data_IF_580665525890
#
_entry.id   IF_580665525890
#
_cell.length_a   1.000
_cell.length_b   1.000
_cell.length_c   1.000
_cell.angle_alpha   90.00
_cell.angle_beta   90.00
_cell.angle_gamma   90.00
#
_symmetry.space_group_name_H-M   'P 1'
#
loop_
_entity.id
_entity.type
_entity.pdbx_description
1 polymer ?
#
# COMPACT_ATOMS: atom_id res chain seq x y z
N UNK A 1 -54.82 45.15 12.97
CA UNK A 1 -55.30 43.80 12.71
C UNK A 1 -53.55 43.13 13.04
N UNK A 2 -52.32 43.57 11.64
CA UNK A 2 -51.18 43.12 11.49
C UNK A 2 -50.48 42.57 12.87
N UNK A 3 -50.39 43.77 13.76
CA UNK A 3 -49.87 43.05 15.22
C UNK A 3 -50.16 42.08 15.96
N UNK A 4 -51.60 42.66 16.06
CA UNK A 4 -52.31 41.47 16.86
C UNK A 4 -51.62 40.06 16.14
N UNK A 5 -52.10 39.68 14.83
CA UNK A 5 -51.74 38.76 14.38
C UNK A 5 -50.14 37.89 14.40
N UNK A 6 -49.00 38.82 14.48
CA UNK A 6 -47.37 39.00 14.58
C UNK A 6 -47.23 38.20 16.58
N UNK A 7 -48.17 38.60 17.04
CA UNK A 7 -47.93 38.50 18.84
C UNK A 7 -48.75 36.97 18.79
N UNK A 8 -50.36 36.83 18.25
CA UNK A 8 -49.81 35.38 18.16
C UNK A 8 -49.59 34.69 17.27
N UNK A 9 -49.21 34.51 15.92
CA UNK A 9 -47.99 33.87 15.78
C UNK A 9 -46.81 33.36 16.81
N UNK A 10 -46.36 34.51 17.57
CA UNK A 10 -44.76 34.42 17.95
C UNK A 10 -45.32 33.52 19.25
N UNK A 11 -47.13 33.71 19.94
CA UNK A 11 -47.08 32.61 20.94
C UNK A 11 -46.94 31.40 20.72
N UNK A 12 -47.71 30.97 19.48
CA UNK A 12 -47.84 29.87 18.87
C UNK A 12 -46.45 29.07 18.87
N UNK A 13 -45.67 29.55 18.41
CA UNK A 13 -44.18 29.01 17.81
C UNK A 13 -43.12 28.96 19.79
N UNK A 14 -43.55 29.84 20.35
CA UNK A 14 -43.22 29.57 21.51
C UNK A 14 -43.94 28.56 22.58
N UNK A 15 -45.25 27.94 21.97
CA UNK A 15 -46.19 26.76 22.49
C UNK A 15 -45.53 25.70 22.18
N UNK A 16 -45.16 25.73 20.38
CA UNK A 16 -44.46 24.38 19.93
C UNK A 16 -43.08 24.37 20.16
N UNK A 17 -42.51 24.99 20.71
CA UNK A 17 -41.40 25.09 20.86
C UNK A 17 -41.30 24.01 22.57
N UNK A 18 -42.12 24.47 23.59
CA UNK A 18 -42.08 23.80 24.23
C UNK A 18 -42.68 22.29 24.37
N UNK A 19 -43.63 22.34 23.70
CA UNK A 19 -44.70 20.96 23.35
C UNK A 19 -43.44 20.03 22.95
N UNK A 20 -42.76 20.25 21.81
CA UNK A 20 -41.43 19.57 21.75
C UNK A 20 -40.65 19.59 22.71
N UNK A 21 -40.39 20.33 23.36
CA UNK A 21 -39.37 19.86 24.52
C UNK A 21 -39.69 18.98 25.45
N UNK A 22 -41.00 19.08 25.65
CA UNK A 22 -41.51 18.32 26.86
C UNK A 22 -41.71 16.85 26.04
N UNK A 23 -41.88 16.33 24.85
CA UNK A 23 -42.03 15.31 24.11
C UNK A 23 -40.72 14.61 23.79
N UNK A 24 -39.55 15.34 23.98
CA UNK A 24 -38.31 14.56 24.00
C UNK A 24 -37.50 14.93 25.31
N UNK A 25 -38.38 14.76 26.60
CA UNK A 25 -37.98 14.26 28.03
C UNK A 25 -38.92 13.00 28.42
N UNK A 26 -39.62 12.18 27.57
CA UNK A 26 -39.79 10.86 27.48
C UNK A 26 -38.59 10.31 28.22
N UNK A 27 -38.69 9.75 29.48
CA UNK A 27 -37.66 9.08 30.35
C UNK A 27 -37.12 8.08 29.01
N UNK A 28 -35.97 7.87 29.18
CA UNK A 28 -35.02 6.07 28.84
C UNK A 28 -35.95 5.08 29.91
N UNK A 29 -36.24 3.97 29.20
CA UNK A 29 -36.42 2.42 30.28
C UNK A 29 -35.46 2.57 30.85
N UNK A 30 -35.91 2.40 32.28
CA UNK A 30 -35.11 2.11 33.74
C UNK A 30 -34.39 0.56 32.89
N UNK A 31 -33.37 0.61 33.26
CA UNK A 31 -32.10 -1.00 32.98
C UNK A 31 -32.78 -1.38 34.31
N UNK A 32 -32.81 -2.66 34.80
CA UNK A 32 -33.01 -2.86 36.02
C UNK A 32 -31.79 -3.67 36.77
N UNK A 33 -31.92 -2.69 37.31
CA UNK A 33 -30.31 -3.36 38.33
C UNK A 33 -30.39 -4.22 38.96
N UNK A 34 -29.61 -5.37 38.23
CA UNK A 34 -28.48 -6.32 39.49
C UNK A 34 -27.86 -6.03 40.59
N UNK A 35 -28.18 -7.10 41.40
CA UNK A 35 -27.39 -6.72 42.47
C UNK A 35 -26.48 -6.86 42.46
N UNK A 36 -25.94 -5.32 43.44
CA UNK A 36 -24.41 -4.81 43.56
C UNK A 36 -23.66 -6.05 44.23
N UNK A 37 -22.61 -6.59 43.59
CA UNK A 37 -21.76 -7.20 44.19
C UNK A 37 -20.49 -6.39 45.56
N UNK A 38 -20.97 -7.26 46.31
CA UNK A 38 -19.54 -6.42 47.82
C UNK A 38 -18.67 -6.56 46.46
N UNK A 39 -17.19 -5.36 46.80
CA UNK A 39 -16.02 -5.11 46.24
C UNK A 39 -15.26 -6.03 46.62
N UNK A 40 -14.92 -7.02 46.18
CA UNK A 40 -13.90 -8.22 46.62
C UNK A 40 -12.49 -6.85 46.97
N UNK A 41 -11.55 -7.46 47.90
CA UNK A 41 -10.78 -6.58 48.27
C UNK A 41 -9.65 -6.36 47.18
N UNK A 42 -8.79 -5.66 46.72
CA UNK A 42 -7.94 -5.38 45.15
C UNK A 42 -6.90 -6.10 45.81
N UNK A 43 -6.12 -7.18 45.42
CA UNK A 43 -4.88 -7.49 46.21
C UNK A 43 -3.48 -6.24 46.21
N UNK A 44 -3.37 -6.39 47.50
CA UNK A 44 -1.89 -4.99 47.65
C UNK A 44 -0.80 -5.67 46.66
N UNK A 45 -0.38 -4.79 45.74
CA UNK A 45 1.13 -4.72 44.79
C UNK A 45 1.92 -4.96 45.79
N UNK A 46 2.53 -6.81 45.74
CA UNK A 46 3.38 -6.76 46.31
C UNK A 46 4.54 -6.13 45.47
N UNK A 47 5.57 -5.44 46.87
CA UNK A 47 6.92 -4.71 46.41
C UNK A 47 7.30 -5.67 45.48
N UNK A 48 7.66 -5.01 44.52
CA UNK A 48 8.72 -5.18 43.55
C UNK A 48 10.01 -5.27 44.25
N UNK A 49 11.33 -6.40 44.26
CA UNK A 49 11.83 -5.87 44.73
C UNK A 49 13.17 -5.15 44.45
N UNK A 50 13.68 -4.18 45.05
CA UNK A 50 14.22 -3.11 44.43
C UNK A 50 15.27 -3.88 43.38
N UNK A 51 15.73 -3.37 42.82
CA UNK A 51 17.32 -3.77 41.49
C UNK A 51 17.89 -3.30 42.00
N UNK A 52 19.08 -4.49 42.93
CA UNK A 52 20.71 -4.39 43.74
C UNK A 52 21.19 -3.88 42.20
N UNK A 53 21.93 -2.26 42.51
CA UNK A 53 22.89 -2.41 41.48
C UNK A 53 23.48 -2.98 41.12
N UNK A 54 23.91 -3.04 39.26
CA UNK A 54 24.88 -4.01 38.94
C UNK A 54 26.08 -3.16 39.11
N UNK A 55 27.24 -4.10 39.41
CA UNK A 55 28.38 -3.33 40.03
C UNK A 55 29.16 -2.62 38.26
N UNK A 56 29.02 -1.68 38.34
CA UNK A 56 29.62 -0.74 37.52
C UNK A 56 31.13 -1.48 36.93
N UNK A 57 31.22 -1.92 35.09
CA UNK A 57 32.26 -2.57 34.82
C UNK A 57 33.37 -1.60 34.82
N UNK A 58 34.37 -1.57 35.58
CA UNK A 58 35.69 -0.51 35.44
C UNK A 58 35.96 -0.24 33.48
N UNK A 59 35.94 0.85 33.33
CA UNK A 59 36.32 1.32 32.16
C UNK A 59 37.64 -0.06 31.46
N UNK A 60 37.42 -0.21 30.33
CA UNK A 60 38.16 -0.70 29.65
C UNK A 60 39.92 -0.23 29.42
N UNK A 61 40.83 -0.49 29.08
CA UNK A 61 42.30 0.09 29.12
C UNK A 61 42.23 0.92 27.82
N UNK A 62 42.18 2.00 27.30
CA UNK A 62 42.50 3.00 25.74
C UNK A 62 43.88 2.03 25.41
N UNK A 63 43.53 1.81 24.24
CA UNK A 63 44.88 1.49 23.23
C UNK A 63 45.64 2.43 22.62
N UNK A 64 46.95 1.79 23.34
CA UNK A 64 48.62 2.58 23.48
C UNK A 64 48.27 2.84 21.84
N UNK A 65 49.12 4.10 21.79
CA UNK A 65 49.07 5.07 20.03
C UNK A 65 50.24 3.83 19.38
N UNK A 66 49.99 3.48 18.36
CA UNK A 66 50.95 3.19 17.47
C UNK A 66 52.05 4.13 16.95
N UNK A 67 53.30 3.81 16.95
CA UNK A 67 54.27 4.75 16.31
C UNK A 67 54.21 5.28 15.01
N UNK A 68 54.06 7.32 14.97
CA UNK A 68 54.29 7.96 14.19
C UNK A 68 55.44 7.19 13.02
N UNK A 69 54.82 6.84 12.24
CA UNK A 69 55.61 7.37 10.36
C UNK A 69 55.67 8.65 10.45
N UNK A 70 56.93 9.11 9.99
CA UNK A 70 57.77 10.45 9.94
C UNK A 70 57.35 11.10 8.99
N UNK A 71 56.58 12.33 9.04
CA UNK A 71 55.95 13.54 8.17
C UNK A 71 56.85 13.58 6.91
N UNK A 72 56.28 13.59 5.54
CA UNK A 72 56.48 13.85 4.56
C UNK A 72 56.04 15.33 4.57
N UNK A 73 57.05 16.27 4.21
CA UNK A 73 56.00 17.32 4.19
C UNK A 73 54.94 18.11 3.45
N UNK A 74 53.64 18.27 3.50
CA UNK A 74 52.48 18.70 3.05
C UNK A 74 53.24 19.67 2.60
N UNK A 75 52.28 20.13 1.17
CA UNK A 75 52.69 21.34 0.31
C UNK A 75 51.79 22.46 1.52
N UNK A 76 52.26 24.03 1.39
CA UNK A 76 51.74 25.20 1.19
C UNK A 76 50.13 25.18 1.60
N UNK A 77 49.07 25.52 2.47
CA UNK A 77 48.05 25.84 2.44
C UNK A 77 48.25 27.36 1.70
N UNK A 78 47.45 27.04 0.26
CA UNK A 78 46.43 28.02 -0.18
C UNK A 78 45.61 28.49 0.03
N UNK A 79 45.27 30.18 0.41
CA UNK A 79 44.59 30.98 1.39
C UNK A 79 42.94 30.66 1.40
N UNK A 80 42.77 29.71 2.47
CA UNK A 80 41.12 29.16 2.94
C UNK A 80 40.29 30.85 2.45
N UNK A 81 39.28 30.53 1.29
CA UNK A 81 38.38 31.58 1.53
C UNK A 81 37.27 31.46 2.27
N UNK A 82 36.96 32.47 2.77
CA UNK A 82 35.73 33.05 3.53
C UNK A 82 34.76 32.11 3.72
N UNK A 83 34.23 31.47 4.52
CA UNK A 83 33.36 30.60 4.85
C UNK A 83 31.99 31.36 4.13
N UNK A 84 31.70 30.96 3.04
CA UNK A 84 30.20 31.24 2.66
C UNK A 84 29.07 30.56 3.63
N UNK A 85 28.06 32.35 4.12
CA UNK A 85 26.99 31.79 4.87
C UNK A 85 26.26 30.69 4.25
N UNK A 86 25.84 29.09 5.28
CA UNK A 86 25.21 28.75 5.31
C UNK A 86 23.77 29.23 4.42
N UNK A 87 23.12 28.29 3.59
CA UNK A 87 21.76 28.53 3.24
C UNK A 87 20.90 28.66 4.35
N UNK A 88 20.28 29.47 4.41
CA UNK A 88 18.93 30.05 5.32
C UNK A 88 18.34 28.26 5.48
N UNK A 89 17.65 27.99 6.69
CA UNK A 89 17.05 26.69 6.49
C UNK A 89 15.57 27.16 5.68
N UNK A 90 15.47 26.15 4.95
CA UNK A 90 14.18 26.21 3.93
C UNK A 90 13.08 26.58 4.72
N UNK A 91 12.14 27.98 4.35
CA UNK A 91 11.06 28.34 4.88
C UNK A 91 9.82 27.29 4.90
N UNK A 92 9.57 26.52 5.58
CA UNK A 92 8.33 25.96 5.67
C UNK A 92 7.32 26.92 4.71
N UNK A 93 6.74 26.76 4.49
CA UNK A 93 5.39 26.95 3.87
C UNK A 93 4.49 27.39 4.37
N UNK A 94 5.11 29.15 5.08
CA UNK A 94 4.19 29.51 5.54
C UNK A 94 3.17 29.86 4.79
N UNK A 95 1.83 28.88 4.58
CA UNK A 95 0.64 29.30 4.33
C UNK A 95 -0.04 30.43 5.00
N UNK A 96 0.71 31.77 4.74
CA UNK A 96 0.24 32.70 4.68
C UNK A 96 -1.45 33.26 4.02
N UNK A 97 -2.55 33.16 4.68
CA UNK A 97 -3.85 33.15 4.01
C UNK A 97 -3.62 33.90 3.01
N UNK A 98 -3.43 33.74 1.59
CA UNK A 98 -3.42 35.07 0.50
C UNK A 98 -4.98 35.19 0.57
N UNK A 99 -5.35 36.51 0.43
CA UNK A 99 -6.64 36.85 0.37
C UNK A 99 -6.76 36.75 -0.63
N UNK A 100 -7.77 35.73 -1.08
CA UNK A 100 -8.24 35.12 -1.97
C UNK A 100 -9.58 35.71 -2.42
N UNK A 101 -8.79 36.80 -3.66
CA UNK A 101 -10.26 37.15 -4.46
C UNK A 101 -10.92 36.83 -4.84
N UNK A 102 -12.33 37.08 -4.93
CA UNK A 102 -13.10 35.56 -5.79
C UNK A 102 -12.55 35.88 -7.40
N UNK A 103 -12.52 34.79 -7.66
CA UNK A 103 -12.04 34.03 -9.07
C UNK A 103 -10.53 34.47 -9.33
N UNK A 104 -9.71 34.44 -8.41
CA UNK A 104 -8.31 33.91 -7.92
C UNK A 104 -7.79 32.62 -8.84
N UNK A 105 -8.68 31.74 -8.14
CA UNK A 105 -8.41 29.72 -8.73
C UNK A 105 -8.87 29.81 -10.01
N UNK A 106 -9.66 30.43 -10.44
CA UNK A 106 -10.25 29.78 -12.10
C UNK A 106 -9.27 30.73 -13.14
N UNK A 107 -8.55 31.55 -12.75
CA UNK A 107 -7.67 32.52 -12.82
C UNK A 107 -5.97 32.02 -13.34
N UNK A 108 -5.75 31.40 -11.97
CA UNK A 108 -4.73 30.57 -12.02
C UNK A 108 -4.82 28.94 -12.56
N UNK A 109 -5.79 28.85 -12.38
CA UNK A 109 -6.21 27.35 -13.19
C UNK A 109 -6.04 27.06 -14.88
N UNK A 110 -6.67 28.60 -14.92
CA UNK A 110 -6.36 28.70 -17.27
C UNK A 110 -5.08 28.67 -17.08
N UNK A 111 -4.76 29.92 -16.37
CA UNK A 111 -2.83 29.68 -16.44
C UNK A 111 -1.86 28.62 -15.95
N UNK A 112 -2.11 27.95 -15.47
CA UNK A 112 -1.53 26.48 -15.23
C UNK A 112 -2.46 25.69 -16.44
N UNK A 113 -3.31 25.44 -17.17
CA UNK A 113 -3.79 24.55 -17.94
C UNK A 113 -3.21 25.19 -19.49
N UNK A 114 -2.65 26.58 -19.58
CA UNK A 114 -2.16 27.53 -20.65
C UNK A 114 0.05 26.44 -20.73
N UNK A 115 -0.13 27.14 -19.13
CA UNK A 115 1.20 26.17 -19.54
C UNK A 115 1.95 24.73 -19.71
N UNK A 116 0.93 24.14 -18.97
CA UNK A 116 0.84 22.93 -19.34
C UNK A 116 0.02 22.28 -21.19
N UNK A 117 -0.24 23.32 -21.92
CA UNK A 117 -1.43 22.82 -22.76
C UNK A 117 -2.40 21.69 -22.98
N UNK A 118 -2.78 22.26 -21.56
CA UNK A 118 -4.23 21.86 -21.31
C UNK A 118 -5.27 21.99 -22.18
N UNK A 119 -6.57 21.92 -22.21
CA UNK A 119 -7.87 22.12 -22.51
C UNK A 119 -8.53 22.47 -21.47
N UNK A 120 -8.88 24.70 -21.34
CA UNK A 120 -10.17 24.76 -20.61
C UNK A 120 -11.06 24.72 -20.75
N UNK A 121 -12.13 24.29 -19.76
CA UNK A 121 -13.60 24.03 -20.20
C UNK A 121 -14.21 24.93 -19.18
N UNK A 122 -15.99 25.80 -19.43
CA UNK A 122 -16.38 26.39 -18.37
C UNK A 122 -17.01 25.45 -17.51
N UNK A 123 -17.67 24.58 -17.92
CA UNK A 123 -18.56 23.63 -17.44
C UNK A 123 -18.70 22.14 -18.39
N UNK A 124 -18.83 20.98 -18.00
CA UNK A 124 -19.40 19.87 -18.65
C UNK A 124 -20.68 19.09 -17.34
N UNK A 125 -21.49 19.04 -18.70
CA UNK A 125 -23.05 18.35 -18.12
C UNK A 125 -22.76 17.07 -18.20
N UNK A 126 -22.27 16.50 -18.73
CA UNK A 126 -21.97 14.72 -18.77
C UNK A 126 -21.50 14.22 -17.53
N UNK A 127 -20.55 15.26 -17.06
CA UNK A 127 -19.68 14.66 -16.02
C UNK A 127 -20.41 15.14 -14.47
N UNK A 128 -21.40 15.73 -14.77
CA UNK A 128 -22.30 15.70 -13.61
C UNK A 128 -22.94 14.27 -12.80
N UNK A 129 -23.05 13.36 -13.95
CA UNK A 129 -23.78 12.04 -13.76
C UNK A 129 -22.75 11.08 -13.30
N UNK A 130 -21.55 11.14 -13.42
CA UNK A 130 -20.65 10.16 -13.18
C UNK A 130 -19.99 9.69 -11.57
N UNK A 131 -19.92 10.89 -10.77
CA UNK A 131 -20.06 10.64 -9.09
C UNK A 131 -20.83 10.56 -8.39
N UNK A 132 -21.01 10.11 -7.38
CA UNK A 132 -22.00 10.44 -6.12
C UNK A 132 -20.85 10.55 -5.08
N UNK A 133 -19.79 10.08 -4.91
CA UNK A 133 -19.01 10.50 -3.57
C UNK A 133 -18.30 11.79 -3.38
N UNK A 134 -17.67 11.51 -2.23
CA UNK A 134 -16.61 13.27 -2.03
C UNK A 134 -17.42 13.89 -2.24
N UNK A 135 -16.49 15.39 -2.49
CA UNK A 135 -17.01 16.39 -3.18
C UNK A 135 -18.60 16.15 -3.81
N UNK A 136 -18.59 15.22 -4.66
CA UNK A 136 -19.73 14.95 -6.02
C UNK A 136 -21.06 14.53 -4.86
N UNK A 137 -20.94 14.25 -3.47
CA UNK A 137 -22.16 13.68 -2.74
C UNK A 137 -23.19 14.72 -2.40
N UNK A 138 -22.89 16.15 -2.56
CA UNK A 138 -23.48 17.06 -2.75
C UNK A 138 -24.40 17.73 -4.34
N UNK A 139 -24.02 16.85 -5.00
CA UNK A 139 -24.39 16.67 -6.23
C UNK A 139 -24.41 18.44 -7.40
N UNK A 140 -23.50 19.17 -6.66
CA UNK A 140 -22.61 20.10 -7.54
C UNK A 140 -22.20 19.85 -8.61
N UNK A 141 -22.10 21.07 -9.51
CA UNK A 141 -22.09 20.81 -10.99
C UNK A 141 -20.53 21.02 -11.03
N UNK A 142 -19.72 20.56 -12.27
CA UNK A 142 -18.50 20.53 -11.93
C UNK A 142 -18.41 21.87 -13.19
N UNK A 143 -17.24 23.01 -12.74
CA UNK A 143 -16.95 24.39 -13.38
C UNK A 143 -15.53 24.24 -13.46
N UNK A 144 -15.35 25.09 -14.38
CA UNK A 144 -13.90 25.18 -14.45
C UNK A 144 -12.79 24.35 -14.87
N UNK A 145 -12.81 23.46 -15.52
CA UNK A 145 -12.25 22.43 -15.68
C UNK A 145 -11.00 22.24 -16.49
N UNK A 146 -9.95 21.86 -16.33
CA UNK A 146 -9.29 21.68 -17.22
C UNK A 146 -8.97 20.24 -17.30
N UNK A 147 -8.77 19.76 -19.10
CA UNK A 147 -8.66 18.67 -19.45
C UNK A 147 -7.47 18.24 -19.94
N UNK A 148 -6.48 17.27 -19.24
CA UNK A 148 -5.37 16.76 -19.67
C UNK A 148 -4.60 15.42 -20.14
N UNK A 149 -3.90 15.52 -20.76
CA UNK A 149 -3.31 13.61 -20.68
C UNK A 149 -1.84 13.86 -19.52
N UNK A 150 -1.69 13.03 -18.59
CA UNK A 150 -0.46 13.32 -17.71
C UNK A 150 -0.31 11.57 -17.32
N UNK A 151 1.16 10.97 -17.71
CA UNK A 151 1.41 9.77 -17.31
C UNK A 151 0.56 8.15 -18.09
N UNK A 152 -0.20 8.96 -18.83
CA UNK A 152 -1.33 8.11 -19.73
C UNK A 152 -2.56 7.81 -19.27
N UNK A 153 -2.91 8.87 -18.28
CA UNK A 153 -4.34 8.77 -18.05
C UNK A 153 -4.61 10.20 -18.36
N UNK A 154 -6.49 9.94 -18.54
CA UNK A 154 -6.82 11.12 -19.26
C UNK A 154 -7.10 11.75 -17.40
N UNK A 155 -6.48 12.96 -17.18
CA UNK A 155 -6.69 13.75 -16.11
C UNK A 155 -7.85 15.38 -15.87
N UNK A 156 -8.32 15.27 -15.02
CA UNK A 156 -9.55 16.24 -15.56
C UNK A 156 -9.54 16.94 -13.50
N UNK A 157 -9.12 18.30 -14.00
CA UNK A 157 -8.97 18.90 -12.57
C UNK A 157 -10.56 20.08 -12.49
N UNK A 158 -10.93 20.48 -11.90
CA UNK A 158 -12.21 20.96 -11.49
C UNK A 158 -12.53 21.93 -10.11
N UNK A 159 -13.72 22.52 -9.90
CA UNK A 159 -14.24 23.06 -8.71
C UNK A 159 -15.24 22.25 -9.18
N UNK A 160 -15.53 21.57 -7.77
CA UNK A 160 -16.83 20.74 -7.78
C UNK A 160 -17.50 21.43 -6.01
N UNK A 161 -18.79 22.54 -6.24
CA UNK A 161 -19.36 22.84 -4.83
C UNK A 161 -18.63 23.83 -3.90
N UNK A 162 -17.36 24.35 -4.35
CA UNK A 162 -16.07 25.49 -4.17
C UNK A 162 -15.38 24.19 -3.31
N UNK A 163 -14.83 22.87 -3.72
CA UNK A 163 -13.68 22.29 -3.60
C UNK A 163 -12.99 21.68 -4.82
N UNK A 164 -11.73 22.28 -4.53
CA UNK A 164 -11.06 21.58 -5.69
C UNK A 164 -10.70 19.82 -6.28
N UNK A 165 -11.21 19.14 -6.78
CA UNK A 165 -11.05 17.70 -7.33
C UNK A 165 -10.19 18.01 -8.44
N UNK A 166 -9.22 16.37 -8.06
CA UNK A 166 -8.58 16.36 -9.18
C UNK A 166 -8.71 15.00 -9.86
N UNK A 167 -9.25 14.78 -11.36
CA UNK A 167 -9.56 12.95 -11.33
C UNK A 167 -8.60 13.07 -12.12
N UNK A 168 -8.24 11.55 -12.10
CA UNK A 168 -7.37 10.22 -12.93
C UNK A 168 -8.22 9.42 -13.42
N UNK A 169 -8.28 9.02 -14.94
CA UNK A 169 -9.01 7.65 -15.31
C UNK A 169 -8.25 6.90 -15.46
N UNK A 170 -8.92 5.46 -14.99
CA UNK A 170 -8.13 3.76 -14.40
C UNK A 170 -7.98 3.28 -15.56
N UNK A 171 -9.08 3.35 -16.69
CA UNK A 171 -8.96 2.41 -17.66
C UNK A 171 -10.36 1.37 -17.86
N UNK A 172 -10.74 1.25 -16.74
CA UNK A 172 -11.80 0.06 -16.83
C UNK A 172 -12.60 0.57 -15.59
N UNK A 173 -13.76 0.40 -15.28
CA UNK A 173 -15.20 0.68 -14.56
C UNK A 173 -14.57 -0.20 -13.45
N UNK A 174 -15.00 -0.09 -12.00
CA UNK A 174 -15.23 -1.19 -11.14
C UNK A 174 -16.29 -0.74 -10.43
N UNK A 175 -16.99 -1.59 -9.59
CA UNK A 175 -18.77 -1.32 -8.90
C UNK A 175 -18.13 -1.03 -7.59
N UNK A 176 -17.07 -1.57 -7.21
CA UNK A 176 -15.90 -1.61 -6.06
C UNK A 176 -15.31 -0.07 -5.85
N UNK A 177 -15.63 0.48 -4.05
CA UNK A 177 -15.90 1.98 -4.47
C UNK A 177 -14.75 1.92 -3.02
N UNK A 178 -13.29 2.61 -2.72
CA UNK A 178 -12.36 3.03 -2.21
C UNK A 178 -12.37 3.74 -1.91
N UNK A 179 -12.25 4.65 -0.83
CA UNK A 179 -12.07 5.90 0.03
C UNK A 179 -10.62 6.01 0.90
N UNK A 180 -10.14 7.06 0.69
CA UNK A 180 -8.80 7.16 1.05
C UNK A 180 -9.16 8.14 2.29
N UNK A 181 -9.31 8.33 3.32
CA UNK A 181 -9.44 9.73 4.19
C UNK A 181 -8.10 9.83 5.20
N UNK A 182 -7.81 10.92 5.22
CA UNK A 182 -7.09 11.60 6.16
C UNK A 182 -7.49 11.51 7.42
N UNK A 183 -6.78 11.09 8.89
CA UNK A 183 -6.87 10.99 10.22
C UNK A 183 -7.55 11.83 10.88
N UNK A 184 -7.33 12.92 10.15
CA UNK A 184 -7.82 14.59 11.18
C UNK A 184 -9.28 14.59 9.77
N UNK A 185 -9.29 14.42 8.95
CA UNK A 185 -10.56 14.67 8.00
C UNK A 185 -11.96 13.35 8.20
N UNK A 186 -11.92 12.85 8.85
CA UNK A 186 -13.07 11.41 9.31
C UNK A 186 -14.27 12.18 9.51
N UNK A 187 -14.42 13.19 10.00
CA UNK A 187 -15.81 14.00 9.74
C UNK A 187 -16.60 14.19 9.23
N UNK A 188 -16.08 14.39 8.01
CA UNK A 188 -16.87 14.49 6.61
C UNK A 188 -17.22 13.16 6.43
N UNK A 189 -18.50 12.97 6.43
CA UNK A 189 -19.65 12.50 5.93
C UNK A 189 -18.98 11.02 4.89
N UNK A 190 -18.67 10.04 5.55
CA UNK A 190 -18.47 8.79 4.80
C UNK A 190 -19.84 8.09 4.92
N UNK A 191 -19.67 7.78 3.70
CA UNK A 191 -20.98 6.56 3.31
C UNK A 191 -21.10 5.59 4.56
N UNK A 192 -22.36 5.33 4.79
CA UNK A 192 -22.82 4.03 5.55
C UNK A 192 -22.10 2.47 5.03
N UNK A 193 -22.18 2.49 4.13
CA UNK A 193 -21.90 1.14 3.18
C UNK A 193 -20.26 0.65 3.67
N UNK A 194 -19.44 1.93 3.63
CA UNK A 194 -17.94 1.62 3.76
C UNK A 194 -17.24 1.50 5.07
N UNK A 195 -16.43 0.22 5.19
CA UNK A 195 -15.88 -0.30 5.98
C UNK A 195 -14.68 0.44 6.03
N UNK A 196 -13.83 0.61 7.70
CA UNK A 196 -12.08 0.20 7.26
C UNK A 196 -11.24 -0.74 6.40
N UNK A 197 -10.65 -0.69 5.69
CA UNK A 197 -9.94 -1.91 5.23
C UNK A 197 -8.30 -2.24 5.77
N UNK A 198 -7.67 -1.20 5.83
CA UNK A 198 -6.43 -0.74 6.46
C UNK A 198 -5.91 0.89 6.47
N UNK A 199 -5.12 1.18 7.24
CA UNK A 199 -4.34 2.31 7.60
C UNK A 199 -3.09 2.25 6.66
N UNK A 200 -2.58 3.30 6.17
CA UNK A 200 -0.98 3.70 5.70
C UNK A 200 -0.63 4.96 5.98
N UNK A 201 0.22 5.56 6.81
CA UNK A 201 0.76 6.38 6.70
C UNK A 201 -0.34 7.55 7.56
N UNK A 202 -0.85 8.73 6.99
CA UNK A 202 -1.64 9.43 7.72
C UNK A 202 -3.17 9.45 6.69
N UNK A 203 -3.80 8.58 6.31
CA UNK A 203 -4.84 7.69 5.46
C UNK A 203 -5.24 6.41 6.36
N UNK A 204 -6.24 6.54 6.18
CA UNK A 204 -7.46 5.56 6.44
C UNK A 204 -8.42 5.12 5.55
N UNK A 205 -7.77 3.63 4.32
CA UNK A 205 -8.31 3.23 3.66
C UNK A 205 -10.16 2.62 4.03
N UNK A 206 -11.33 2.90 3.85
CA UNK A 206 -12.36 2.75 3.64
C UNK A 206 -12.77 2.11 2.01
N UNK A 207 -13.42 0.92 2.07
CA UNK A 207 -14.06 0.07 1.35
C UNK A 207 -15.16 -0.39 0.88
N UNK A 208 -15.84 -0.72 0.41
CA UNK A 208 -17.01 -1.23 0.21
C UNK A 208 -17.26 -2.88 0.49
N UNK A 209 -15.81 -3.33 -0.36
CA UNK A 209 -15.43 -4.78 0.06
C UNK A 209 -13.54 -4.49 0.74
N UNK A 210 -13.73 -4.74 2.19
CA UNK A 210 -12.32 -4.55 2.65
C UNK A 210 -10.90 -5.43 1.67
N UNK A 211 -11.85 -6.76 1.48
CA UNK A 211 -10.77 -7.58 0.79
C UNK A 211 -10.41 -7.40 -0.35
N UNK A 212 -11.10 -7.02 -1.22
CA UNK A 212 -10.68 -6.12 -2.29
C UNK A 212 -9.74 -5.49 -2.25
N UNK A 213 -9.87 -3.92 -1.43
CA UNK A 213 -8.97 -3.30 -0.81
C UNK A 213 -7.84 -3.78 -0.39
N UNK A 214 -7.89 -4.42 0.51
CA UNK A 214 -6.66 -5.36 0.62
C UNK A 214 -5.83 -5.82 -0.01
N UNK A 215 -6.28 -6.48 -1.38
CA UNK A 215 -5.53 -7.24 -2.26
C UNK A 215 -4.89 -6.66 -3.20
N UNK A 216 -5.72 -5.02 -3.32
CA UNK A 216 -5.51 -3.88 -4.62
C UNK A 216 -3.91 -3.05 -3.70
N UNK A 217 -3.76 -3.34 -2.39
CA UNK A 217 -2.45 -2.43 -1.80
C UNK A 217 -1.55 -3.40 -2.15
N UNK A 218 -0.83 -2.34 -2.76
CA UNK A 218 0.76 -3.11 -3.52
C UNK A 218 1.68 -1.68 -2.98
N UNK A 219 3.09 -1.31 -3.30
CA UNK A 219 3.89 -0.64 -2.83
C UNK A 219 3.34 0.84 -4.02
N UNK A 220 2.77 0.66 -5.09
CA UNK A 220 2.21 1.93 -5.55
C UNK A 220 1.51 2.78 -4.79
N UNK A 221 0.42 1.73 -4.12
CA UNK A 221 -0.70 2.23 -3.57
C UNK A 221 -0.17 3.10 -1.97
N UNK A 222 1.02 2.28 -1.30
CA UNK A 222 2.25 2.79 0.01
C UNK A 222 2.71 4.22 -0.44
N UNK A 223 3.58 4.19 -1.88
CA UNK A 223 4.10 5.03 -2.05
C UNK A 223 3.15 6.49 -2.55
N UNK A 224 1.98 6.43 -3.36
CA UNK A 224 1.31 7.17 -3.69
C UNK A 224 0.49 7.90 -2.59
N UNK A 225 0.65 7.02 -1.17
CA UNK A 225 -0.65 7.78 0.14
C UNK A 225 0.77 8.13 0.74
N UNK A 226 2.10 7.72 0.65
CA UNK A 226 3.38 8.83 1.70
C UNK A 226 3.80 10.15 1.00
N UNK A 227 3.27 9.78 -0.44
CA UNK A 227 3.98 11.03 -1.69
C UNK A 227 2.62 12.39 -1.64
N UNK A 228 1.85 11.61 -1.19
CA UNK A 228 0.47 13.03 -1.54
C UNK A 228 0.53 13.99 -0.58
N UNK A 229 0.76 15.55 -1.26
CA UNK A 229 0.66 16.39 -0.38
C UNK A 229 -0.43 16.85 0.88
N UNK A 230 0.05 17.20 1.67
CA UNK A 230 -1.14 17.38 2.67
C UNK A 230 -1.87 18.22 2.83
N UNK A 231 -1.87 19.32 1.83
CA UNK A 231 -3.89 19.93 1.05
C UNK A 231 -4.57 18.56 0.75
N UNK A 232 -4.09 17.87 0.19
CA UNK A 232 -5.07 16.33 0.09
C UNK A 232 -6.07 15.70 1.02
N UNK A 233 -6.85 16.65 1.14
CA UNK A 233 -8.12 15.56 2.10
C UNK A 233 -8.72 14.34 2.43
N UNK A 234 -8.99 14.10 0.81
CA UNK A 234 -9.44 12.66 0.93
C UNK A 234 -9.25 12.31 -0.81
N UNK A 235 -9.43 11.24 -0.77
CA UNK A 235 -8.66 10.35 -2.25
C UNK A 235 -10.33 9.18 -2.78
N UNK A 236 -11.31 9.44 -3.55
CA UNK A 236 -11.53 8.04 -3.61
C UNK A 236 -11.72 7.66 -5.00
N UNK A 237 -11.76 6.20 -5.36
CA UNK A 237 -11.92 5.64 -6.40
C UNK A 237 -13.45 5.00 -6.54
N UNK A 238 -14.04 5.45 -7.89
CA UNK A 238 -15.53 5.06 -8.18
C UNK A 238 -15.52 5.26 -9.64
N UNK A 239 -16.71 3.83 -10.14
CA UNK A 239 -16.59 3.54 -11.71
C UNK A 239 -14.76 3.75 -12.44
N UNK A 240 -14.64 4.85 -13.37
CA UNK A 240 -13.45 4.89 -13.90
C UNK A 240 -12.47 5.44 -13.47
N UNK A 241 -12.62 6.24 -12.34
CA UNK A 241 -11.82 7.15 -11.99
C UNK A 241 -11.14 6.94 -10.52
N UNK A 242 -10.09 7.42 -10.43
CA UNK A 242 -9.46 8.09 -8.86
C UNK A 242 -9.64 9.58 -8.94
N UNK A 243 -10.29 10.32 -7.75
CA UNK A 243 -10.52 11.61 -7.60
C UNK A 243 -10.05 12.05 -6.71
N UNK A 244 -9.16 12.87 -6.34
CA UNK A 244 -8.86 13.54 -4.95
C UNK A 244 -9.33 15.09 -4.84
N UNK A 245 -9.69 15.81 -3.09
CA UNK A 245 -10.18 16.25 -3.51
C UNK A 245 -9.05 17.12 -2.20
N UNK A 246 -9.02 18.42 -2.39
CA UNK A 246 -8.14 19.04 -1.40
C UNK A 246 -8.52 20.38 -0.79
N UNK A 247 -7.47 20.60 -0.12
CA UNK A 247 -8.66 22.02 0.33
C UNK A 247 -8.92 23.43 -0.33
N UNK A 248 -9.16 24.47 0.33
CA UNK A 248 -9.91 25.14 -0.75
C UNK A 248 -8.41 26.48 -1.27
N UNK A 249 -7.35 26.47 -0.17
CA UNK A 249 -6.37 27.12 -0.76
C UNK A 249 -5.40 26.35 -1.84
N UNK A 250 -5.49 25.21 -2.17
CA UNK A 250 -4.74 24.33 -3.18
C UNK A 250 -4.53 25.40 -4.37
N UNK A 251 -3.22 25.53 -4.84
CA UNK A 251 -2.91 26.20 -5.99
C UNK A 251 -1.80 25.48 -6.89
N UNK A 252 -1.65 26.00 -7.82
CA UNK A 252 -0.96 25.28 -8.94
C UNK A 252 0.42 24.79 -8.57
N UNK A 253 1.14 24.66 -7.50
CA UNK A 253 2.40 23.75 -7.10
C UNK A 253 1.49 22.53 -6.12
N UNK A 254 0.72 22.79 -5.39
CA UNK A 254 0.20 21.17 -5.35
C UNK A 254 -0.51 20.60 -6.15
N UNK A 255 -1.30 21.05 -7.26
CA UNK A 255 -1.97 20.06 -8.56
C UNK A 255 -0.68 19.38 -9.19
N UNK A 256 0.41 20.20 -9.24
CA UNK A 256 1.49 19.49 -9.93
C UNK A 256 1.87 18.14 -9.06
N UNK A 257 2.33 18.29 -7.88
CA UNK A 257 2.30 17.23 -6.85
C UNK A 257 1.37 16.39 -6.69
N UNK A 258 0.35 16.57 -6.69
CA UNK A 258 -0.75 15.38 -6.89
C UNK A 258 -0.69 14.46 -7.93
N UNK A 259 -0.22 15.13 -9.01
CA UNK A 259 -0.21 14.40 -10.66
C UNK A 259 0.48 12.66 -10.93
N UNK A 260 1.71 12.71 -9.84
CA UNK A 260 2.46 11.62 -9.98
C UNK A 260 1.80 10.58 -9.02
N UNK A 261 1.66 10.94 -7.84
CA UNK A 261 1.06 9.79 -7.11
C UNK A 261 -0.44 9.60 -7.64
N UNK A 262 -1.42 10.75 -7.60
CA UNK A 262 -2.58 10.08 -8.13
C UNK A 262 -2.43 9.02 -9.81
N UNK A 263 -1.76 9.23 -10.28
CA UNK A 263 -1.06 8.32 -11.40
C UNK A 263 -1.27 6.88 -11.18
N UNK A 264 -0.02 6.91 -10.13
CA UNK A 264 0.15 5.69 -9.07
C UNK A 264 -1.08 5.01 -8.66
N UNK A 265 -1.77 5.32 -7.55
CA UNK A 265 -3.55 5.26 -7.55
C UNK A 265 -4.36 4.90 -9.17
N UNK A 266 -4.08 5.08 -9.91
CA UNK A 266 -4.86 5.08 -11.32
C UNK A 266 -4.54 3.75 -11.98
N UNK A 267 -2.85 3.80 -11.51
CA UNK A 267 -2.50 2.62 -12.23
C UNK A 267 -2.95 1.21 -10.90
N UNK A 268 -2.64 1.66 -9.97
CA UNK A 268 -3.15 0.47 -8.38
C UNK A 268 -4.50 0.30 -9.16
N UNK A 269 -5.32 0.88 -9.28
CA UNK A 269 -6.51 0.80 -9.14
C UNK A 269 -7.34 -0.10 -10.49
N UNK A 270 -6.50 -0.42 -11.48
CA UNK A 270 -6.68 -1.73 -12.40
C UNK A 270 -6.28 -2.85 -12.26
N UNK A 271 -6.33 -3.17 -11.14
CA UNK A 271 -6.21 -4.64 -9.90
C UNK A 271 -7.66 -5.09 -9.40
N UNK A 272 -8.86 -3.82 -9.40
CA UNK A 272 -9.75 -3.61 -8.88
C UNK A 272 -10.65 -5.08 -10.12
N UNK A 273 -11.75 -5.54 -9.55
CA UNK A 273 -12.00 -6.37 -9.96
C UNK A 273 -13.27 -5.45 -11.13
N UNK A 274 -12.95 -5.29 -12.66
CA UNK A 274 -14.03 -4.97 -13.56
C UNK A 274 -15.26 -5.15 -13.66
N UNK A 275 -16.33 -3.89 -13.48
CA UNK A 275 -17.65 -4.43 -13.36
C UNK A 275 -18.16 -5.41 -14.09
N UNK A 276 -18.98 -6.36 -13.69
CA UNK A 276 -19.96 -7.60 -14.18
C UNK A 276 -20.48 -7.18 -15.27
N UNK A 277 -19.50 -7.11 -16.83
CA UNK A 277 -20.13 -6.83 -17.94
C UNK A 277 -20.88 -8.25 -18.54
N UNK A 278 -21.99 -8.28 -18.95
CA UNK A 278 -22.49 -9.54 -19.50
C UNK A 278 -21.87 -10.11 -20.68
N UNK A 279 -20.50 -9.67 -21.00
CA UNK A 279 -20.02 -10.11 -22.41
C UNK A 279 -18.42 -10.91 -21.33
N UNK A 280 -18.41 -10.59 -20.14
CA UNK A 280 -17.71 -11.76 -19.54
C UNK A 280 -18.68 -13.35 -19.87
N UNK A 281 -18.60 -13.82 -20.93
CA UNK A 281 -19.09 -15.09 -20.82
C UNK A 281 -17.60 -15.82 -20.44
N UNK A 282 -17.63 -16.23 -19.27
CA UNK A 282 -16.72 -17.47 -19.04
C UNK A 282 -17.23 -18.89 -19.50
N UNK A 283 -16.27 -18.85 -20.87
CA UNK A 283 -16.21 -19.68 -22.14
C UNK A 283 -15.81 -21.45 -21.22
N UNK A 284 -16.50 -21.64 -20.57
CA UNK A 284 -15.78 -23.00 -19.39
C UNK A 284 -15.43 -23.77 -20.67
N UNK A 285 -16.05 -24.01 -22.04
CA UNK A 285 -15.37 -24.65 -22.93
C UNK A 285 -14.07 -24.48 -23.78
N UNK A 286 -13.62 -23.20 -23.46
CA UNK A 286 -12.44 -22.08 -23.48
C UNK A 286 -11.15 -22.12 -22.37
N UNK A 287 -11.58 -22.46 -21.57
CA UNK A 287 -10.64 -22.65 -20.17
C UNK A 287 -10.41 -23.97 -19.90
N UNK A 288 -9.19 -24.45 -20.99
CA UNK A 288 -8.50 -25.34 -21.03
C UNK A 288 -8.80 -26.06 -19.53
N UNK A 289 -9.28 -26.95 -19.11
CA UNK A 289 -8.82 -27.65 -17.88
C UNK A 289 -7.65 -28.47 -17.62
N UNK A 290 -6.65 -27.96 -17.49
CA UNK A 290 -4.90 -28.32 -17.33
C UNK A 290 -4.94 -29.68 -17.36
N UNK A 291 -4.54 -29.82 -18.88
CA UNK A 291 -4.40 -31.40 -18.97
C UNK A 291 -5.66 -32.36 -19.49
N UNK A 292 -6.25 -32.18 -20.83
CA UNK A 292 -6.73 -33.38 -20.84
C UNK A 292 -6.25 -35.15 -20.49
N UNK A 293 -6.52 -35.70 -19.83
CA UNK A 293 -6.03 -36.99 -19.95
C UNK A 293 -6.39 -37.54 -21.13
N UNK A 294 -5.79 -38.15 -21.87
CA UNK A 294 -5.73 -38.85 -23.02
C UNK A 294 -7.21 -39.72 -22.73
N UNK A 295 -7.55 -39.94 -23.77
CA UNK A 295 -8.99 -41.33 -23.20
C UNK A 295 -8.09 -42.64 -22.87
N UNK A 296 -8.24 -43.18 -22.22
CA UNK A 296 -7.76 -44.28 -21.90
C UNK A 296 -8.44 -45.51 -22.76
N UNK A 297 -7.29 -45.19 -24.59
CA UNK A 297 -7.03 -46.20 -25.03
C UNK A 297 -6.28 -47.39 -24.36
N UNK A 298 -6.67 -48.60 -25.06
CA UNK A 298 -6.21 -49.83 -24.59
C UNK A 298 -4.77 -49.43 -24.81
N UNK A 299 -3.67 -49.67 -23.69
CA UNK A 299 -2.16 -49.68 -23.26
C UNK A 299 -2.01 -50.68 -24.36
N UNK A 300 -1.16 -50.65 -25.34
CA UNK A 300 -0.53 -51.68 -26.09
C UNK A 300 0.85 -51.37 -25.83
N UNK A 301 1.20 -52.16 -24.91
CA UNK A 301 2.85 -52.22 -24.66
C UNK A 301 3.50 -53.18 -25.51
N UNK A 302 3.69 -52.40 -27.25
CA UNK A 302 4.53 -52.60 -28.01
C UNK A 302 5.04 -51.50 -28.82
N UNK A 303 6.66 -51.28 -28.40
CA UNK A 303 7.34 -51.09 -29.41
C UNK A 303 7.11 -50.11 -30.06
N UNK A 304 7.79 -48.72 -30.57
CA UNK A 304 8.78 -47.70 -31.53
C UNK A 304 7.89 -47.10 -32.44
N UNK A 305 7.99 -45.42 -32.40
CA UNK A 305 7.63 -44.69 -33.00
C UNK A 305 7.60 -44.96 -34.71
N UNK A 306 6.48 -44.76 -35.51
CA UNK A 306 6.30 -44.57 -36.73
C UNK A 306 5.77 -43.25 -37.53
N UNK A 307 6.32 -42.71 -37.19
CA UNK A 307 6.48 -40.93 -37.63
C UNK A 307 5.68 -41.25 -39.20
N UNK A 308 4.49 -40.89 -38.84
CA UNK A 308 4.03 -40.56 -40.54
C UNK A 308 4.51 -38.92 -40.98
N UNK A 309 5.21 -39.00 -42.21
CA UNK A 309 5.22 -37.83 -42.69
C UNK A 309 4.68 -36.95 -43.20
N UNK A 310 3.86 -35.65 -42.57
CA UNK A 310 3.40 -34.51 -43.75
C UNK A 310 4.80 -34.17 -44.63
N UNK A 311 4.72 -34.07 -45.40
CA UNK A 311 5.44 -33.59 -46.17
C UNK A 311 6.08 -31.96 -46.46
N UNK A 312 6.26 -31.31 -45.52
CA UNK A 312 6.71 -29.57 -45.61
C UNK A 312 8.42 -30.12 -45.87
N UNK A 313 8.80 -29.67 -47.00
CA UNK A 313 10.12 -29.85 -47.80
C UNK A 313 10.79 -28.66 -47.38
N UNK A 314 11.45 -28.64 -46.24
CA UNK A 314 12.48 -27.60 -45.72
C UNK A 314 13.80 -28.16 -46.44
N UNK A 315 14.72 -27.99 -47.29
CA UNK A 315 15.82 -28.33 -47.48
C UNK A 315 16.50 -27.44 -46.67
N UNK A 316 16.87 -28.72 -45.53
CA UNK A 316 18.14 -27.82 -44.76
C UNK A 316 19.54 -28.68 -45.42
N UNK A 317 20.07 -27.37 -45.00
CA UNK A 317 21.58 -27.82 -45.92
C UNK A 317 22.33 -28.71 -44.79
N UNK A 318 23.02 -29.65 -45.92
CA UNK A 318 23.61 -31.03 -45.73
C UNK A 318 24.38 -31.00 -44.25
N UNK A 319 23.59 -31.56 -43.26
CA UNK A 319 24.31 -31.74 -42.12
C UNK A 319 25.70 -32.44 -42.25
N UNK A 320 26.99 -32.17 -42.54
CA UNK A 320 28.24 -33.31 -42.89
C UNK A 320 28.15 -32.83 -40.93
N UNK A 321 28.05 -34.40 -40.46
CA UNK A 321 28.17 -34.63 -39.02
C UNK A 321 30.05 -35.38 -39.48
N UNK A 322 30.35 -34.98 -38.19
CA UNK A 322 32.21 -35.11 -37.99
C UNK A 322 32.42 -36.46 -37.77
N UNK A 323 33.26 -36.95 -39.03
CA UNK A 323 33.17 -38.62 -39.27
C UNK A 323 34.07 -38.81 -37.62
N UNK A 324 34.79 -38.07 -36.71
CA UNK A 324 34.98 -38.29 -35.17
C UNK A 324 34.14 -38.29 -34.83
N UNK A 325 33.74 -39.12 -33.20
CA UNK A 325 32.74 -38.87 -32.42
C UNK A 325 33.26 -38.13 -31.91
N UNK A 326 32.44 -37.08 -31.18
CA UNK A 326 32.74 -35.92 -30.04
C UNK A 326 33.12 -37.03 -28.70
N UNK A 327 33.99 -37.12 -28.10
CA UNK A 327 34.30 -37.83 -26.86
C UNK A 327 33.56 -36.86 -25.95
N UNK A 328 32.03 -37.66 -25.37
CA UNK A 328 31.53 -36.74 -24.17
C UNK A 328 32.04 -37.12 -22.50
N UNK A 329 32.69 -35.91 -21.86
CA UNK A 329 32.69 -35.84 -20.66
C UNK A 329 31.90 -37.06 -20.04
N UNK A 330 32.50 -38.38 -19.22
CA UNK A 330 31.24 -39.15 -18.60
C UNK A 330 32.39 -39.58 -17.59
N UNK A 331 31.35 -39.70 -16.48
CA UNK A 331 31.79 -39.43 -14.55
C UNK A 331 32.56 -40.50 -14.70
N UNK A 332 32.69 -41.83 -15.33
CA UNK A 332 33.42 -43.00 -15.04
C UNK A 332 34.92 -42.90 -15.39
N UNK A 333 35.00 -41.59 -15.56
CA UNK A 333 36.64 -41.42 -16.26
C UNK A 333 37.06 -40.16 -16.19
N UNK A 334 38.18 -39.61 -15.36
CA UNK A 334 38.67 -38.26 -14.76
C UNK A 334 39.21 -37.72 -15.69
N UNK A 335 38.76 -36.44 -16.20
CA UNK A 335 39.40 -35.56 -17.53
C UNK A 335 39.87 -34.39 -17.17
N UNK A 336 40.84 -33.93 -16.46
CA UNK A 336 41.35 -32.91 -16.59
C UNK A 336 42.38 -31.71 -17.17
N UNK A 337 40.75 -31.31 -18.10
CA UNK A 337 41.00 -30.01 -19.20
C UNK A 337 41.58 -28.55 -18.86
N UNK A 338 42.48 -29.03 -18.29
CA UNK A 338 43.34 -27.41 -17.30
C UNK A 338 44.71 -27.71 -17.23
N UNK A 339 45.52 -26.56 -17.07
CA UNK A 339 47.01 -26.33 -17.12
C UNK A 339 46.76 -25.99 -15.71
N UNK A 340 46.95 -27.12 -14.38
CA UNK A 340 47.05 -26.89 -13.58
C UNK A 340 48.60 -27.19 -13.17
N UNK A 341 48.44 -26.27 -12.28
CA UNK A 341 50.42 -25.85 -11.44
C UNK A 341 49.76 -26.43 -10.82
N UNK A 342 50.59 -28.17 -10.02
CA UNK A 342 50.78 -28.80 -8.79
C UNK A 342 51.31 -27.96 -7.71
N UNK A 343 52.64 -27.13 -7.93
CA UNK A 343 52.72 -26.28 -7.42
C UNK A 343 51.52 -25.02 -6.42
N UNK A 344 50.51 -24.87 -6.97
CA UNK A 344 49.46 -23.91 -6.75
C UNK A 344 48.21 -24.26 -5.27
N UNK A 345 49.38 -24.55 -4.37
CA UNK A 345 48.08 -24.56 -3.03
C UNK A 345 47.19 -24.15 -2.85
N UNK A 346 46.77 -22.86 -3.69
CA UNK A 346 46.02 -22.19 -3.49
C UNK A 346 44.79 -22.69 -3.74
N UNK A 347 44.53 -23.25 -4.62
CA UNK A 347 43.57 -24.19 -5.49
C UNK A 347 42.88 -25.40 -5.28
N UNK A 348 43.14 -25.91 -3.80
CA UNK A 348 42.70 -26.99 -3.33
C UNK A 348 41.87 -26.16 -2.34
N UNK A 349 41.41 -25.42 -2.19
CA UNK A 349 41.30 -24.78 -0.54
C UNK A 349 39.74 -24.12 -0.85
N UNK A 350 38.89 -24.35 -1.86
CA UNK A 350 37.38 -23.72 -2.08
C UNK A 350 36.49 -24.82 -1.81
N UNK A 351 35.94 -24.90 -0.57
CA UNK A 351 34.83 -26.05 -0.18
C UNK A 351 35.00 -26.70 0.86
N UNK A 352 36.07 -26.18 1.94
CA UNK A 352 36.60 -26.71 3.20
C UNK A 352 35.68 -26.39 4.50
N UNK A 353 34.42 -25.59 3.92
CA UNK A 353 33.89 -25.32 5.39
C UNK A 353 33.78 -26.86 6.01
N UNK A 354 33.71 -27.30 6.62
CA UNK A 354 33.48 -28.49 7.67
C UNK A 354 32.15 -28.41 8.31
N UNK A 355 31.11 -28.38 7.28
CA UNK A 355 29.40 -28.41 7.71
C UNK A 355 29.48 -30.31 8.10
N UNK A 356 28.97 -30.07 9.25
CA UNK A 356 28.71 -31.55 9.81
C UNK A 356 27.68 -31.77 9.42
N UNK A 357 27.45 -33.25 8.42
CA UNK A 357 26.34 -33.98 8.10
C UNK A 357 24.53 -33.61 8.53
N UNK A 358 23.95 -32.81 8.09
CA UNK A 358 22.50 -32.51 8.65
C UNK A 358 21.72 -33.92 9.10
N UNK A 359 22.07 -33.88 10.20
CA UNK A 359 21.59 -35.14 11.40
C UNK A 359 22.37 -35.41 12.21
N UNK A 360 23.69 -35.07 12.23
CA UNK A 360 24.52 -35.75 13.48
C UNK A 360 24.28 -35.05 14.52
N UNK A 361 24.44 -33.84 14.59
CA UNK A 361 24.24 -33.09 15.41
C UNK A 361 23.57 -33.40 16.58
N UNK A 362 24.13 -33.51 17.96
CA UNK A 362 23.08 -33.99 19.09
C UNK A 362 22.10 -32.94 19.25
N UNK A 363 21.01 -33.20 19.90
CA UNK A 363 19.43 -32.06 20.08
C UNK A 363 20.44 -31.14 20.77
N UNK A 364 20.37 -29.80 20.80
CA UNK A 364 20.57 -28.66 21.81
C UNK A 364 20.08 -29.16 23.19
N UNK A 365 20.67 -29.68 23.79
CA UNK A 365 20.50 -29.73 25.27
C UNK A 365 20.67 -27.83 25.93
N UNK A 366 20.49 -26.95 24.92
CA UNK A 366 20.26 -25.86 25.94
C UNK A 366 18.79 -25.35 26.29
N UNK A 367 18.82 -25.24 27.87
CA UNK A 367 17.37 -24.71 28.16
C UNK A 367 16.79 -23.76 27.69
N UNK A 368 15.14 -23.64 27.13
CA UNK A 368 14.68 -22.44 26.34
C UNK A 368 15.19 -21.04 27.10
N UNK A 369 15.76 -20.15 26.32
CA UNK A 369 15.53 -18.93 26.99
C UNK A 369 14.17 -17.69 26.58
N UNK A 370 14.18 -17.38 27.52
CA UNK A 370 13.19 -16.63 27.79
C UNK A 370 12.35 -15.64 26.69
N UNK A 371 13.46 -15.41 25.96
CA UNK A 371 12.85 -14.67 24.84
C UNK A 371 13.33 -15.09 23.34
N UNK A 372 13.26 -16.68 22.88
CA UNK A 372 13.27 -17.09 21.53
C UNK A 372 12.07 -17.14 21.69
N UNK A 373 12.00 -16.76 20.14
CA UNK A 373 10.46 -17.21 19.46
C UNK A 373 10.61 -18.50 18.98
N UNK A 374 11.24 -19.48 18.90
CA UNK A 374 11.13 -20.90 18.47
C UNK A 374 10.51 -21.52 19.60
N UNK A 375 8.81 -21.74 19.29
CA UNK A 375 8.24 -22.92 19.87
C UNK A 375 8.58 -24.07 19.53
N UNK A 376 10.02 -25.14 20.17
CA UNK A 376 9.75 -26.26 20.09
C UNK A 376 8.76 -26.97 20.32
N UNK A 377 8.19 -27.95 19.95
CA UNK A 377 6.84 -29.18 20.45
C UNK A 377 7.61 -30.07 21.23
N UNK A 378 7.27 -29.92 22.28
CA UNK A 378 7.45 -31.58 23.15
C UNK A 378 6.60 -32.54 21.93
N UNK A 379 6.89 -33.22 21.96
CA UNK A 379 6.78 -34.43 21.68
C UNK A 379 7.04 -35.73 22.47
N UNK A 380 6.55 -35.78 22.94
CA UNK A 380 6.90 -36.50 24.39
C UNK A 380 5.49 -36.58 26.11
N UNK A 381 4.51 -36.00 25.99
CA UNK A 381 3.03 -35.83 26.23
C UNK A 381 2.31 -36.47 25.71
N UNK A 382 1.63 -37.34 26.05
CA UNK A 382 0.21 -38.35 25.56
C UNK A 382 -0.59 -37.02 25.06
N UNK A 383 -1.30 -37.05 24.12
CA UNK A 383 -2.05 -35.77 24.09
C UNK A 383 -3.79 -36.08 25.01
N UNK A 384 -3.53 -35.27 25.51
CA UNK A 384 -4.83 -35.37 26.69
C UNK A 384 -6.50 -35.11 26.28
N UNK A 385 -6.44 -35.32 24.60
CA UNK A 385 -7.60 -35.27 23.86
C UNK A 385 -8.34 -36.80 24.04
N UNK A 386 -7.32 -37.87 23.78
CA UNK A 386 -7.87 -39.20 23.96
C UNK A 386 -8.03 -39.88 25.28
N UNK A 387 -8.07 -39.25 26.42
CA UNK A 387 -8.19 -39.45 28.07
C UNK A 387 -9.86 -39.72 28.12
N UNK A 388 -9.94 -40.72 27.68
CA UNK A 388 -11.82 -41.72 27.77
C UNK A 388 -11.84 -41.37 29.69
N UNK A 389 -12.97 -40.46 29.98
CA UNK A 389 -12.82 -40.39 31.55
C UNK A 389 -13.89 -41.96 32.23
N UNK A 390 -13.22 -42.22 32.71
CA UNK A 390 -14.24 -43.76 33.20
C UNK A 390 -14.70 -42.87 34.35
N UNK A 391 -16.31 -43.51 34.71
CA UNK A 391 -17.63 -42.63 35.51
C UNK A 391 -16.61 -42.21 37.03
#
# INVERSE_FOLDING_TARGET
MAIVLLLLSLGAAAAAVVLWRAANNQEQPTSEREPELEPQPEPQPQAQPEPEAEPEAAPAPEPEPEPTAESAPEPEPEPEAEPEPAPAPAAEPEHHARLMLPGTLKRERRHWAEAKNFEFLKSDEYLEDEWFRGAASNGASPRDIVVGNVFGHEMLLMDLGGVNVMAMRTGSATEEVIDFRRRDAIEQESSEDLFEAFSHDDFIALATDTAVAQRMRDIRVNVALERMPHDVTGIWMESEWVLAQTTKNALSPVWEEMLAPLALLADAARTLPPRPSTAQELRVEEGDPTRPAPPAGPVELSGLPTIRTTTDHFEHPPVQRPEEPIELPTRAIDDSRGDFDDDDVAAYDIGADDVDAIGDQPADEEPPRTNDVRITRQQGTDASIFEDHTD
#
